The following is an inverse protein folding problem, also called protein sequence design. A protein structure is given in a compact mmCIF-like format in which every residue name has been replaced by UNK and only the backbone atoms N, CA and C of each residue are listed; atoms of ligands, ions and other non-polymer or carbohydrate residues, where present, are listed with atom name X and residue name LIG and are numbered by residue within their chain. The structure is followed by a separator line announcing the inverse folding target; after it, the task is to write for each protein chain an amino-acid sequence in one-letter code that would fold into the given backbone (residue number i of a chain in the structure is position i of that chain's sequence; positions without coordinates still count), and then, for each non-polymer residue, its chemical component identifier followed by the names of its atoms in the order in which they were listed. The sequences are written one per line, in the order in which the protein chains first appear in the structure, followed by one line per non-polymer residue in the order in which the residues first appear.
data_IF_702393612344
#
_entry.id   IF_702393612344
#
_cell.length_a   1.000
_cell.length_b   1.000
_cell.length_c   1.000
_cell.angle_alpha   90.00
_cell.angle_beta   90.00
_cell.angle_gamma   90.00
#
_symmetry.space_group_name_H-M   'P 1'
#
loop_
_entity.id
_entity.type
_entity.pdbx_description
1 polymer ?
#
# COMPACT_ATOMS: atom_id res chain seq x y z
N UNK A 1 -3.09 -12.07 3.71
CA UNK A 1 -2.56 -13.09 2.14
C UNK A 1 -2.34 -11.50 1.45
N UNK A 2 -1.62 -11.43 0.95
CA UNK A 2 -1.33 -10.59 0.16
C UNK A 2 -1.17 -10.73 -1.38
N UNK A 3 -2.03 -9.85 -2.47
CA UNK A 3 -1.73 -9.97 -3.92
C UNK A 3 -1.31 -8.94 -4.17
N UNK A 4 0.15 -9.38 -5.09
CA UNK A 4 0.51 -8.61 -5.82
C UNK A 4 -0.11 -8.68 -7.61
N UNK A 5 0.87 -8.11 -8.54
CA UNK A 5 -0.54 -7.84 -9.68
C UNK A 5 -0.37 -9.33 -10.41
N UNK A 6 1.16 -9.78 -10.43
CA UNK A 6 1.06 -11.39 -10.72
C UNK A 6 1.82 -12.04 -9.83
N UNK A 7 1.52 -11.91 -8.82
CA UNK A 7 2.01 -12.99 -7.34
C UNK A 7 1.42 -12.83 -6.06
N UNK A 8 1.61 -13.77 -5.40
CA UNK A 8 1.04 -13.78 -4.41
C UNK A 8 1.56 -14.34 -3.32
N UNK A 9 1.48 -14.02 -1.85
CA UNK A 9 1.79 -14.56 -0.77
C UNK A 9 0.82 -14.43 -0.13
N UNK A 10 1.32 -15.79 0.88
CA UNK A 10 0.12 -15.89 1.86
C UNK A 10 0.91 -16.93 3.26
N UNK A 11 0.16 -15.71 4.28
CA UNK A 11 1.17 -16.43 5.90
C UNK A 11 0.00 -17.13 6.40
N UNK A 12 0.44 -18.21 6.64
CA UNK A 12 -0.28 -19.54 7.30
C UNK A 12 0.74 -20.34 8.42
N UNK A 13 0.13 -19.58 9.92
CA UNK A 13 0.57 -19.05 10.76
C UNK A 13 1.66 -18.37 11.10
N UNK A 14 3.18 -18.85 11.54
CA UNK A 14 4.45 -18.60 11.11
C UNK A 14 5.10 -18.70 10.09
N UNK A 15 4.12 -18.89 9.29
CA UNK A 15 5.32 -19.54 7.88
C UNK A 15 4.71 -18.87 6.52
N UNK A 16 5.37 -18.12 6.24
CA UNK A 16 5.29 -17.37 4.74
C UNK A 16 5.76 -18.03 3.14
N UNK A 17 4.35 -18.14 2.12
CA UNK A 17 4.78 -18.68 1.31
C UNK A 17 4.06 -18.25 0.08
N UNK A 18 4.87 -17.77 -1.15
CA UNK A 18 4.66 -17.21 -2.15
C UNK A 18 4.46 -17.90 -3.65
N UNK A 19 3.58 -17.46 -4.60
CA UNK A 19 4.09 -17.80 -5.58
C UNK A 19 3.53 -17.40 -6.71
N UNK A 20 3.28 -17.34 -7.81
CA UNK A 20 3.20 -16.60 -9.23
C UNK A 20 4.45 -16.16 -10.48
N UNK A 21 4.57 -14.72 -10.69
CA UNK A 21 5.45 -14.47 -11.35
C UNK A 21 6.42 -14.18 -10.31
N UNK A 22 7.60 -14.27 -10.95
CA UNK A 22 9.21 -14.02 -10.27
C UNK A 22 10.29 -13.32 -10.88
N UNK A 23 10.01 -12.64 -12.18
CA UNK A 23 11.15 -12.31 -13.08
C UNK A 23 11.95 -11.17 -12.09
N UNK A 24 11.54 -10.81 -11.08
CA UNK A 24 12.54 -9.36 -10.26
C UNK A 24 12.95 -10.14 -8.72
N UNK A 25 11.88 -11.61 -8.75
CA UNK A 25 12.89 -11.95 -7.59
C UNK A 25 11.43 -11.53 -6.39
N UNK A 26 10.10 -11.23 -6.74
CA UNK A 26 8.94 -11.36 -5.63
C UNK A 26 8.51 -11.90 -5.32
N UNK A 27 8.88 -13.31 -5.39
CA UNK A 27 8.61 -14.29 -4.39
C UNK A 27 9.75 -14.85 -3.22
N UNK A 28 10.95 -14.10 -3.77
CA UNK A 28 11.76 -14.05 -2.28
C UNK A 28 12.86 -15.05 -2.33
N UNK A 29 12.27 -16.16 -3.04
CA UNK A 29 13.12 -17.40 -2.86
C UNK A 29 14.22 -17.50 -3.38
N UNK A 30 15.35 -16.84 -3.63
CA UNK A 30 16.79 -16.67 -4.08
C UNK A 30 16.46 -16.70 -5.37
N UNK A 31 15.90 -16.75 -6.33
CA UNK A 31 15.66 -17.43 -7.42
C UNK A 31 14.77 -16.39 -8.42
N UNK A 32 14.57 -16.39 -9.67
CA UNK A 32 14.30 -15.49 -10.49
C UNK A 32 13.07 -16.22 -11.56
N UNK A 33 12.65 -17.34 -10.98
CA UNK A 33 11.54 -18.92 -11.59
C UNK A 33 10.12 -18.44 -11.25
N UNK A 34 9.51 -17.96 -12.26
CA UNK A 34 8.06 -18.02 -11.89
C UNK A 34 7.96 -19.54 -10.75
N UNK A 35 6.48 -19.52 -9.70
CA UNK A 35 6.35 -20.53 -8.90
C UNK A 35 4.90 -20.91 -9.46
N UNK A 36 4.61 -22.07 -9.62
CA UNK A 36 2.97 -22.28 -10.24
C UNK A 36 2.58 -22.79 -8.80
N UNK A 37 2.88 -23.32 -7.86
CA UNK A 37 2.71 -23.31 -6.66
C UNK A 37 3.32 -23.08 -5.24
N UNK A 38 2.39 -22.65 -4.29
CA UNK A 38 3.26 -21.79 -3.12
C UNK A 38 4.72 -22.47 -2.47
N UNK A 39 5.55 -21.24 -3.06
CA UNK A 39 7.02 -22.12 -2.09
C UNK A 39 7.20 -21.52 -0.87
N UNK A 40 8.01 -21.91 -0.39
CA UNK A 40 8.14 -21.68 1.35
C UNK A 40 9.49 -20.68 1.54
N UNK A 41 9.45 -19.56 1.87
CA UNK A 41 10.27 -18.28 2.07
C UNK A 41 10.67 -18.06 3.76
N UNK A 42 10.15 -18.96 4.52
CA UNK A 42 9.68 -18.50 6.25
C UNK A 42 11.38 -18.75 6.49
N UNK A 43 12.22 -19.57 6.52
CA UNK A 43 13.66 -19.69 6.77
C UNK A 43 14.12 -18.58 6.06
N UNK A 44 14.18 -17.68 5.22
CA UNK A 44 14.95 -16.67 5.02
C UNK A 44 14.84 -15.12 5.62
N UNK A 45 13.39 -15.27 5.95
CA UNK A 45 12.82 -14.26 7.39
C UNK A 45 13.65 -14.43 8.55
N UNK A 46 14.08 -12.91 9.00
CA UNK A 46 14.99 -12.86 10.10
C UNK A 46 14.43 -12.82 11.21
N UNK A 47 12.98 -13.33 11.25
CA UNK A 47 12.36 -13.42 12.39
C UNK A 47 10.64 -13.58 11.69
N UNK A 48 9.74 -14.09 12.21
CA UNK A 48 8.24 -15.00 12.18
C UNK A 48 7.33 -13.36 11.24
N UNK A 49 7.01 -13.85 10.51
CA UNK A 49 5.80 -12.77 9.56
C UNK A 49 4.70 -12.27 10.62
N UNK A 50 4.92 -11.24 10.56
CA UNK A 50 3.73 -10.30 11.22
C UNK A 50 2.23 -10.00 10.32
N UNK A 51 2.90 -9.00 9.51
CA UNK A 51 1.57 -8.42 8.05
C UNK A 51 2.73 -8.71 6.79
N UNK A 52 1.82 -8.83 5.79
CA UNK A 52 2.43 -9.16 4.66
C UNK A 52 1.94 -8.44 3.80
N UNK A 53 2.50 -7.52 2.42
CA UNK A 53 1.66 -6.25 1.60
C UNK A 53 2.90 -6.49 0.59
N UNK A 54 1.96 -7.23 -0.77
CA UNK A 54 2.38 -7.14 -2.45
C UNK A 54 1.84 -6.05 -2.88
N UNK A 55 2.23 -5.96 -4.00
CA UNK A 55 1.75 -4.84 -4.78
C UNK A 55 1.67 -4.65 -6.39
N UNK A 56 3.00 -3.73 -7.02
CA UNK A 56 4.10 -3.76 -8.39
C UNK A 56 4.40 -5.35 -8.16
N UNK A 57 6.22 -5.55 -8.31
CA UNK A 57 7.01 -6.43 -8.60
C UNK A 57 7.67 -6.48 -7.85
N UNK A 58 6.93 -6.40 -5.94
CA UNK A 58 7.75 -6.73 -4.91
C UNK A 58 6.92 -6.90 -3.85
N UNK A 59 7.44 -7.27 -2.91
CA UNK A 59 6.91 -7.70 -1.83
C UNK A 59 7.58 -7.13 -0.37
N UNK A 60 6.67 -7.03 0.57
CA UNK A 60 7.33 -6.50 1.68
C UNK A 60 6.95 -7.21 3.04
N UNK A 61 7.24 -7.56 3.99
CA UNK A 61 7.33 -8.22 5.31
C UNK A 61 7.11 -7.19 6.30
N UNK A 62 6.30 -7.27 7.41
CA UNK A 62 6.63 -6.69 9.03
C UNK A 62 7.25 -8.34 9.32
N UNK A 63 7.86 -7.79 10.54
CA UNK A 63 8.23 -9.27 11.49
C UNK A 63 7.74 -8.51 12.90
N UNK A 64 7.57 -10.05 13.42
CA UNK A 64 6.89 -9.44 14.59
C UNK A 64 7.62 -9.26 15.61
N UNK A 65 8.93 -8.53 15.42
CA UNK A 65 9.97 -7.97 15.93
C UNK A 65 9.60 -5.89 15.70
N UNK A 66 9.08 -6.02 15.08
CA UNK A 66 8.46 -4.47 14.45
C UNK A 66 9.95 -4.00 13.28
N UNK A 67 10.95 -4.75 12.77
CA UNK A 67 11.90 -4.98 11.16
C UNK A 67 10.35 -5.21 10.32
N UNK A 68 10.84 -4.53 8.94
CA UNK A 68 10.59 -4.74 7.61
C UNK A 68 11.42 -5.51 6.95
N UNK A 69 11.24 -6.85 6.24
CA UNK A 69 12.10 -6.48 4.98
C UNK A 69 11.30 -7.10 3.99
N UNK A 70 11.88 -6.56 2.84
CA UNK A 70 11.62 -6.55 1.15
C UNK A 70 12.02 -6.98 0.30
N UNK A 71 11.39 -7.51 -0.80
CA UNK A 71 12.08 -8.33 -1.81
C UNK A 71 11.58 -8.09 -3.16
N UNK A 72 12.28 -8.39 -4.43
CA UNK A 72 11.66 -8.15 -5.43
C UNK A 72 12.44 -6.93 -6.17
N UNK A 73 11.30 -6.03 -7.27
CA UNK A 73 11.70 -4.87 -7.79
C UNK A 73 11.98 -3.91 -7.06
N UNK A 74 13.36 -3.28 -7.15
CA UNK A 74 13.50 -2.01 -6.81
C UNK A 74 13.97 -0.74 -7.70
N UNK A 75 14.12 -0.75 -8.38
CA UNK A 75 14.26 0.67 -9.70
C UNK A 75 13.86 2.27 -9.22
N UNK A 76 13.07 1.77 -7.69
CA UNK A 76 12.54 3.49 -7.50
C UNK A 76 13.17 3.73 -6.17
N UNK A 77 13.53 2.51 -5.73
CA UNK A 77 13.92 2.26 -3.98
C UNK A 77 13.27 1.65 -2.98
N UNK A 78 11.91 0.89 -3.85
CA UNK A 78 10.66 0.47 -2.72
C UNK A 78 10.90 -1.17 -2.02
N UNK A 79 11.86 -0.88 -2.31
CA UNK A 79 12.32 -2.22 -0.96
C UNK A 79 13.15 -1.11 0.23
N UNK A 80 13.37 -0.34 0.31
CA UNK A 80 13.61 1.00 1.54
C UNK A 80 15.28 0.41 1.95
N UNK A 81 16.11 -0.25 1.17
CA UNK A 81 17.48 -0.91 2.02
C UNK A 81 18.16 0.14 1.12
N UNK A 82 18.14 1.56 1.29
CA UNK A 82 19.20 2.45 0.54
C UNK A 82 19.77 1.89 -0.84
N UNK A 83 19.47 1.11 -1.71
CA UNK A 83 19.82 0.99 -2.66
C UNK A 83 18.62 1.12 -4.03
N UNK A 84 18.89 1.03 -4.89
CA UNK A 84 17.93 0.58 -6.30
C UNK A 84 18.35 -0.58 -6.60
N UNK A 85 18.45 -1.38 -6.19
CA UNK A 85 18.96 -2.98 -6.85
C UNK A 85 17.79 -3.32 -6.42
N UNK A 86 17.43 -4.81 -7.32
CA UNK A 86 16.78 -5.93 -7.42
C UNK A 86 17.17 -6.72 -6.35
N UNK A 87 16.25 -7.09 -5.32
CA UNK A 87 16.78 -8.40 -4.74
C UNK A 87 16.01 -9.86 -4.48
N UNK A 88 16.43 -10.85 -4.95
CA UNK A 88 15.39 -12.27 -5.19
C UNK A 88 15.27 -12.86 -4.00
N UNK A 89 16.21 -12.21 -2.49
CA UNK A 89 15.89 -12.58 -1.26
C UNK A 89 15.33 -11.16 -0.24
N UNK A 90 15.35 -12.00 0.86
CA UNK A 90 14.76 -10.76 1.84
C UNK A 90 15.02 -9.76 2.39
N UNK A 91 15.53 -8.57 2.36
CA UNK A 91 16.75 -7.71 2.35
C UNK A 91 15.86 -6.48 3.61
N UNK A 92 16.66 -6.05 4.58
CA UNK A 92 16.03 -5.27 5.45
C UNK A 92 16.10 -3.90 4.59
N UNK A 93 14.79 -3.20 5.95
CA UNK A 93 14.04 -1.68 5.30
C UNK A 93 15.14 -1.04 6.39
N UNK A 94 15.46 0.15 5.73
CA UNK A 94 16.62 0.64 6.53
C UNK A 94 15.93 1.61 7.32
N UNK A 95 16.69 1.21 9.11
CA UNK A 95 16.15 2.37 9.94
C UNK A 95 14.88 1.87 10.88
N UNK A 96 14.00 1.24 10.36
CA UNK A 96 12.82 0.61 10.40
C UNK A 96 12.87 -0.28 11.29
N UNK A 97 12.13 -0.15 12.67
CA UNK A 97 12.56 -1.06 13.77
C UNK A 97 11.25 -1.23 14.65
N UNK A 98 9.90 -0.71 14.25
CA UNK A 98 8.82 -0.49 14.87
C UNK A 98 7.64 -0.02 14.22
N UNK A 99 7.37 -0.70 12.95
CA UNK A 99 6.46 -1.08 12.14
C UNK A 99 5.42 -2.03 12.63
N UNK A 100 4.36 -1.98 12.65
CA UNK A 100 3.23 -2.69 13.11
C UNK A 100 1.82 -3.33 11.75
N UNK A 101 2.34 -2.38 10.79
CA UNK A 101 1.26 -3.04 9.23
C UNK A 101 2.76 -1.92 8.06
N UNK A 102 2.48 -2.88 7.17
CA UNK A 102 3.05 -2.44 5.59
C UNK A 102 1.74 -2.42 4.77
N UNK A 103 2.21 -1.48 3.81
CA UNK A 103 0.93 -1.34 2.02
C UNK A 103 2.35 -0.97 1.61
N UNK A 104 2.11 -1.90 0.20
CA UNK A 104 2.82 -1.67 -1.13
C UNK A 104 2.47 -1.19 -2.24
N UNK A 105 2.54 -0.33 -3.12
CA UNK A 105 2.16 0.02 -4.12
C UNK A 105 2.74 -0.49 -5.31
N UNK A 106 2.66 0.58 -6.20
CA UNK A 106 3.72 -0.22 -7.46
C UNK A 106 4.87 -0.18 -7.73
N UNK A 107 5.23 1.00 -7.18
CA UNK A 107 6.51 1.09 -6.99
C UNK A 107 7.17 1.93 -5.71
N UNK A 108 6.62 1.93 -4.89
CA UNK A 108 6.59 2.76 -3.26
C UNK A 108 5.80 1.86 -2.56
N UNK A 109 6.26 2.29 -1.11
CA UNK A 109 5.74 1.38 -0.23
C UNK A 109 5.86 2.54 1.08
N UNK A 110 4.62 1.95 2.27
CA UNK A 110 4.59 2.86 3.36
C UNK A 110 4.50 1.91 4.80
N UNK A 111 5.04 2.29 5.47
CA UNK A 111 4.45 1.67 7.22
C UNK A 111 4.01 2.09 8.01
N UNK A 112 3.23 1.52 8.64
CA UNK A 112 2.63 2.43 10.05
C UNK A 112 3.64 1.84 11.16
N UNK A 113 3.91 3.08 12.11
CA UNK A 113 5.03 2.35 12.76
C UNK A 113 4.07 2.20 14.37
N UNK A 114 4.58 1.93 15.41
CA UNK A 114 3.61 1.30 16.46
C UNK A 114 3.05 2.44 17.20
N UNK A 115 3.45 4.09 16.90
CA UNK A 115 3.55 5.25 17.19
C UNK A 115 2.42 6.03 16.87
N UNK A 116 1.90 5.22 15.70
CA UNK A 116 0.70 6.00 14.47
C UNK A 116 1.59 7.10 13.60
N UNK A 117 2.92 6.96 13.81
CA UNK A 117 3.23 7.80 12.24
C UNK A 117 3.40 6.63 11.23
N UNK A 118 3.30 7.50 9.96
CA UNK A 118 3.13 6.89 9.03
C UNK A 118 4.78 7.53 7.90
N UNK A 119 5.31 6.17 7.17
CA UNK A 119 6.76 6.73 6.77
C UNK A 119 6.35 5.51 5.53
N UNK A 120 6.89 6.30 4.62
CA UNK A 120 7.23 5.67 3.38
C UNK A 120 8.66 6.08 2.01
N UNK A 121 8.76 5.32 1.45
CA UNK A 121 9.89 4.95 0.53
C UNK A 121 9.39 4.56 -1.23
N UNK A 122 10.31 4.67 -2.04
CA UNK A 122 10.26 4.54 -2.97
C UNK A 122 10.21 5.63 -4.20
N UNK A 123 8.83 5.45 -5.66
CA UNK A 123 9.13 6.46 -6.18
C UNK A 123 7.99 7.74 -5.43
N UNK A 124 8.17 8.97 -6.10
CA UNK A 124 7.40 10.43 -5.16
C UNK A 124 6.69 10.74 -6.58
N UNK A 125 6.83 10.85 -7.69
CA UNK A 125 6.79 11.64 -8.89
C UNK A 125 4.84 12.27 -8.96
N UNK A 126 4.57 11.36 -8.21
CA UNK A 126 2.97 11.67 -8.08
C UNK A 126 2.61 12.35 -6.56
N UNK A 127 4.02 11.96 -6.13
CA UNK A 127 3.31 12.54 -4.45
C UNK A 127 3.12 11.79 -3.37
N UNK A 128 3.14 10.13 -3.80
CA UNK A 128 3.02 8.98 -3.07
C UNK A 128 3.63 8.88 -1.27
N UNK A 129 4.85 9.57 -1.13
CA UNK A 129 5.14 9.14 -0.30
C UNK A 129 4.82 10.56 1.00
N UNK A 130 3.62 11.31 0.45
CA UNK A 130 3.08 12.24 1.40
C UNK A 130 3.71 13.42 1.75
N UNK A 131 5.08 14.18 1.23
CA UNK A 131 6.00 14.93 2.34
C UNK A 131 5.50 16.14 1.69
N UNK A 132 4.60 16.22 0.77
CA UNK A 132 3.99 17.94 0.66
C UNK A 132 4.78 18.26 -1.35
N UNK A 133 5.80 17.51 -1.06
CA UNK A 133 6.46 17.68 -2.77
C UNK A 133 6.77 16.70 -3.67
N UNK A 134 6.38 16.94 -5.13
CA UNK A 134 6.84 16.05 -5.99
C UNK A 134 8.56 15.67 -5.93
N UNK A 135 9.03 13.91 -5.85
CA UNK A 135 10.63 14.45 -6.29
C UNK A 135 10.81 12.90 -6.56
N UNK A 136 11.90 12.33 -7.69
CA UNK A 136 12.03 11.15 -7.75
C UNK A 136 11.62 10.21 -6.96
N UNK A 137 12.27 10.32 -5.69
CA UNK A 137 11.75 9.86 -5.03
C UNK A 137 12.66 9.34 -3.49
N UNK A 138 12.77 8.26 -2.99
CA UNK A 138 13.40 7.72 -1.75
C UNK A 138 13.61 6.08 -1.87
N UNK A 139 15.45 6.03 -1.48
CA UNK A 139 15.55 4.88 -1.34
C UNK A 139 15.64 4.27 0.19
N UNK A 140 15.36 4.99 1.11
CA UNK A 140 15.40 4.76 2.66
C UNK A 140 13.67 5.31 2.91
N UNK A 141 13.48 4.83 4.06
CA UNK A 141 12.13 5.62 4.84
C UNK A 141 12.06 7.09 5.22
N UNK A 142 11.03 7.61 4.30
CA UNK A 142 10.68 9.46 4.71
C UNK A 142 9.51 9.02 5.34
N UNK A 143 9.76 10.27 6.82
CA UNK A 143 8.03 10.33 7.20
C UNK A 143 7.27 11.19 6.56
N UNK A 144 6.18 10.90 6.44
CA UNK A 144 5.06 11.53 5.84
C UNK A 144 4.49 12.62 6.23
N UNK A 145 3.89 13.45 5.49
CA UNK A 145 3.62 14.41 6.84
C UNK A 145 2.63 14.08 7.50
N UNK A 146 2.54 14.81 9.04
CA UNK A 146 1.67 14.74 10.08
C UNK A 146 0.13 14.41 9.52
N UNK A 147 -0.26 13.49 10.05
CA UNK A 147 -2.37 13.17 9.58
C UNK A 147 -2.51 13.26 11.45
N UNK A 148 -3.67 14.32 10.89
CA UNK A 148 -4.27 14.74 12.34
C UNK A 148 -4.93 13.23 13.18
N UNK A 149 -4.78 12.80 14.28
CA UNK A 149 -4.92 11.52 15.52
C UNK A 149 -4.09 10.58 14.83
N UNK A 150 -4.50 9.76 15.42
CA UNK A 150 -3.44 8.37 15.40
C UNK A 150 -3.72 7.47 14.45
N UNK A 151 -3.02 7.06 13.33
CA UNK A 151 -3.52 6.56 12.30
C UNK A 151 -3.51 5.19 13.17
N UNK A 152 -4.51 4.52 12.48
CA UNK A 152 -4.87 2.92 12.66
C UNK A 152 -4.91 1.64 11.88
N UNK A 153 -4.94 2.22 10.24
CA UNK A 153 -4.89 1.30 9.21
C UNK A 153 -4.35 2.27 8.09
N UNK A 154 -3.40 1.44 7.44
CA UNK A 154 -3.02 2.14 6.03
C UNK A 154 -3.59 1.26 4.68
N UNK A 155 -3.42 1.69 3.91
CA UNK A 155 -3.90 1.05 2.31
C UNK A 155 -3.22 2.15 1.25
N UNK A 156 -2.75 1.11 0.00
CA UNK A 156 -1.98 1.29 -0.80
C UNK A 156 -2.64 0.88 -1.85
N UNK A 157 -3.04 2.28 -2.80
CA UNK A 157 -3.42 1.32 -4.37
C UNK A 157 -1.72 1.49 -5.32
N UNK A 158 -2.23 1.33 -6.53
CA UNK A 158 -1.14 1.69 -7.37
C UNK A 158 -0.17 2.92 -7.19
N UNK A 159 -0.76 4.22 -7.03
CA UNK A 159 0.20 5.37 -6.84
C UNK A 159 -0.50 6.51 -5.90
N UNK A 160 -1.43 6.00 -4.90
CA UNK A 160 -1.96 6.61 -3.63
C UNK A 160 -1.78 6.00 -2.80
N UNK A 161 -1.91 6.73 -2.02
CA UNK A 161 -1.96 5.91 -0.29
C UNK A 161 -3.21 6.27 0.30
N UNK A 162 -3.94 5.97 1.52
CA UNK A 162 -4.95 5.84 2.13
C UNK A 162 -4.66 5.66 3.86
N UNK A 163 -4.84 6.59 4.50
CA UNK A 163 -4.59 6.11 5.83
C UNK A 163 -5.68 6.81 7.08
N UNK A 164 -6.00 5.49 7.45
CA UNK A 164 -7.52 5.54 8.39
C UNK A 164 -7.24 6.08 9.99
N UNK A 165 -7.64 6.79 10.27
CA UNK A 165 -7.57 7.32 11.83
C UNK A 165 -9.12 7.11 12.87
N UNK A 166 -9.33 7.16 13.69
CA UNK A 166 -10.47 6.49 14.44
C UNK A 166 -11.76 7.43 14.37
N UNK A 167 -11.21 9.01 13.30
CA UNK A 167 -12.58 9.62 12.54
C UNK A 167 -12.55 9.93 11.73
N UNK A 168 -11.56 9.37 10.62
CA UNK A 168 -11.03 10.32 9.84
C UNK A 168 -10.62 9.24 8.40
N UNK A 169 -10.59 9.93 7.20
CA UNK A 169 -9.44 8.78 6.58
C UNK A 169 -8.91 10.12 5.58
N UNK A 170 -7.55 9.66 5.22
CA UNK A 170 -6.80 10.97 4.77
C UNK A 170 -6.55 10.32 3.30
N UNK A 171 -6.33 10.51 2.15
CA UNK A 171 -5.11 10.19 1.10
C UNK A 171 -4.42 10.89 0.41
N UNK A 172 -3.79 10.56 -0.01
CA UNK A 172 -2.32 11.14 -1.33
C UNK A 172 -1.86 10.40 -1.98
N UNK A 173 -1.27 11.17 -3.24
CA UNK A 173 -0.24 10.88 -4.52
C UNK A 173 -1.07 10.65 -5.13
N UNK A 174 -1.24 10.21 -6.37
CA UNK A 174 -2.18 10.41 -7.84
C UNK A 174 -3.79 10.44 -7.11
N UNK A 175 -4.48 11.74 -8.42
CA UNK A 175 -5.62 12.06 -7.56
C UNK A 175 -6.67 12.13 -9.59
N UNK A 176 -5.22 11.82 -10.91
CA UNK A 176 -6.19 11.84 -11.81
C UNK A 176 -7.66 11.38 -12.17
N UNK A 177 -7.89 10.09 -11.62
CA UNK A 177 -9.12 9.36 -11.36
C UNK A 177 -9.84 9.81 -10.26
N UNK A 178 -8.92 10.80 -9.42
CA UNK A 178 -10.47 10.76 -8.31
C UNK A 178 -9.84 10.04 -7.03
N UNK A 179 -9.23 9.37 -7.02
CA UNK A 179 -9.06 7.94 -5.73
C UNK A 179 -8.09 8.55 -4.64
N UNK A 180 -7.87 9.79 -4.39
CA UNK A 180 -7.32 10.52 -3.27
C UNK A 180 -8.68 11.29 -2.55
N UNK A 181 -9.93 11.56 -3.39
CA UNK A 181 -10.86 11.88 -3.22
C UNK A 181 -11.26 13.54 -2.34
N UNK A 182 -9.70 13.91 -3.30
CA UNK A 182 -9.78 15.50 -3.71
C UNK A 182 -10.57 15.68 -4.68
N UNK A 183 -11.47 16.78 -4.14
CA UNK A 183 -12.17 17.71 -5.26
C UNK A 183 -11.82 19.00 -5.54
N UNK A 184 -11.63 19.23 -6.43
CA UNK A 184 -11.62 20.58 -7.01
C UNK A 184 -9.87 20.79 -7.78
N UNK A 185 -9.48 19.82 -8.16
CA UNK A 185 -7.93 20.04 -8.67
C UNK A 185 -7.94 18.27 -9.23
N UNK A 186 -7.35 17.92 -10.77
CA UNK A 186 -7.67 16.73 -11.44
C UNK A 186 -5.60 16.73 -11.53
N UNK A 187 -5.09 16.41 -10.52
CA UNK A 187 -3.56 16.48 -10.36
C UNK A 187 -3.18 15.33 -9.23
N UNK A 188 -1.95 16.01 -8.35
CA UNK A 188 -1.93 14.95 -7.24
C UNK A 188 -2.10 15.97 -6.04
N UNK A 189 -2.35 14.99 -5.22
CA UNK A 189 -2.45 15.07 -3.54
C UNK A 189 -1.06 14.79 -2.88
N UNK A 190 -0.40 15.99 -2.48
CA UNK A 190 0.90 15.60 -2.92
C UNK A 190 1.29 15.72 -0.78
N UNK A 191 0.63 15.44 -0.10
CA UNK A 191 0.31 15.38 1.86
C UNK A 191 -1.21 14.81 2.12
N UNK A 192 -1.13 13.85 2.93
CA UNK A 192 -2.19 13.52 3.31
C UNK A 192 -3.39 14.30 3.53
N UNK A 193 -4.89 14.43 2.43
CA UNK A 193 -6.08 15.55 2.86
C UNK A 193 -6.79 14.25 3.43
N UNK A 194 -7.29 15.39 4.29
CA UNK A 194 -8.55 14.40 4.93
C UNK A 194 -9.99 14.46 3.40
N UNK A 195 -10.35 13.48 3.34
CA UNK A 195 -11.48 12.74 2.35
C UNK A 195 -12.78 13.28 3.10
N UNK A 196 -13.87 14.37 2.33
CA UNK A 196 -14.90 14.36 2.93
C UNK A 196 -16.22 13.98 2.80
N UNK A 197 -16.72 13.54 3.57
CA UNK A 197 -18.58 13.07 3.50
C UNK A 197 -19.01 11.07 3.49
N UNK A 198 -16.97 10.53 4.14
CA UNK A 198 -17.48 9.25 4.06
C UNK A 198 -17.50 9.07 5.53
N UNK A 199 -17.92 9.69 6.43
CA UNK A 199 -18.51 9.00 7.78
C UNK A 199 -17.63 8.36 8.75
N UNK A 200 -18.32 7.55 9.72
CA UNK A 200 -17.47 6.77 10.74
C UNK A 200 -16.37 5.42 10.29
N UNK A 201 -15.51 5.96 9.42
CA UNK A 201 -14.78 4.73 8.33
C UNK A 201 -14.22 3.41 9.78
N UNK A 202 -14.57 2.38 9.37
CA UNK A 202 -14.03 1.16 10.18
C UNK A 202 -12.47 0.41 9.32
N UNK A 203 -12.86 0.27 8.06
CA UNK A 203 -11.90 0.41 6.94
C UNK A 203 -11.54 0.92 5.99
N UNK A 204 -10.20 0.85 5.44
CA UNK A 204 -9.87 1.79 4.03
C UNK A 204 -9.38 0.65 3.13
N UNK A 205 -9.95 0.43 1.50
CA UNK A 205 -9.46 -0.35 0.76
C UNK A 205 -9.00 0.43 -0.28
N UNK A 206 -7.87 0.68 -0.86
CA UNK A 206 -7.07 1.21 -1.93
C UNK A 206 -6.89 -0.05 -3.15
N UNK A 207 -7.71 0.33 -4.03
CA UNK A 207 -7.14 -0.83 -5.29
C UNK A 207 -6.34 -0.08 -6.12
N UNK A 208 -6.28 -0.50 -7.37
CA UNK A 208 -5.49 0.47 -8.70
C UNK A 208 -5.59 1.72 -8.30
N UNK A 209 -6.80 2.37 -8.86
CA UNK A 209 -7.14 3.48 -9.19
C UNK A 209 -8.69 4.08 -8.58
N UNK A 210 -9.17 3.37 -7.42
CA UNK A 210 -9.97 3.70 -7.19
C UNK A 210 -9.87 3.56 -5.10
N UNK A 211 -10.51 3.92 -4.40
CA UNK A 211 -10.08 3.35 -2.97
C UNK A 211 -12.08 3.70 -2.37
N UNK A 212 -12.08 2.30 -1.49
CA UNK A 212 -13.86 1.49 -0.91
C UNK A 212 -13.31 1.98 0.63
N UNK A 213 -14.32 2.70 1.04
CA UNK A 213 -14.10 2.66 3.00
C UNK A 213 -15.44 1.69 3.51
N UNK A 214 -15.42 1.09 4.33
CA UNK A 214 -16.45 0.22 5.13
C UNK A 214 -16.65 1.41 6.42
N UNK A 215 -18.06 1.75 6.21
CA UNK A 215 -18.67 2.55 6.99
C UNK A 215 -19.61 2.01 8.40
N UNK A 216 -19.66 2.91 9.70
CA UNK A 216 -20.12 1.78 10.75
C UNK A 216 -21.97 1.84 10.25
N UNK A 217 -22.53 0.84 10.17
CA UNK A 217 -24.32 0.94 10.58
C UNK A 217 -24.73 1.47 9.16
N UNK A 218 -24.10 2.25 8.10
CA UNK A 218 -24.44 2.73 7.14
C UNK A 218 -24.04 2.18 5.93
N UNK A 219 -24.19 2.85 4.87
CA UNK A 219 -23.74 2.77 3.29
C UNK A 219 -22.29 2.49 3.53
N UNK A 220 -21.76 1.33 2.38
CA UNK A 220 -19.97 1.73 2.46
C UNK A 220 -20.06 2.26 1.17
N UNK A 221 -18.61 3.26 1.34
CA UNK A 221 -18.57 4.28 0.33
C UNK A 221 -17.19 4.24 -0.71
N UNK A 222 -17.34 4.10 -1.74
CA UNK A 222 -15.95 4.23 -3.28
C UNK A 222 -15.88 5.66 -3.57
N UNK A 223 -15.04 5.61 -4.13
CA UNK A 223 -14.55 6.63 -5.21
C UNK A 223 -13.05 6.69 -5.96
N UNK A 224 -12.84 7.47 -6.84
CA UNK A 224 -11.83 6.83 -8.28
C UNK A 224 -12.42 6.41 -9.50
N UNK A 225 -11.50 5.60 -10.29
CA UNK A 225 -11.92 5.21 -11.55
C UNK A 225 -13.25 4.43 -11.47
N UNK A 226 -14.21 4.59 -11.96
CA UNK A 226 -15.28 3.30 -12.52
C UNK A 226 -15.53 2.63 -13.59
N UNK A 227 -14.30 3.07 -14.43
CA UNK A 227 -13.94 2.31 -16.29
C UNK A 227 -14.87 1.10 -16.74
N UNK A 228 -14.40 0.05 -15.60
CA UNK A 228 -15.20 -1.16 -15.26
C UNK A 228 -16.09 -1.45 -13.89
N UNK A 229 -16.92 -0.41 -13.80
CA UNK A 229 -17.68 -0.49 -12.47
C UNK A 229 -16.76 -1.25 -11.45
N UNK A 230 -15.92 -0.85 -10.37
CA UNK A 230 -15.19 -1.20 -9.51
C UNK A 230 -15.06 -0.76 -8.58
N UNK A 231 -16.66 1.00 -8.40
CA UNK A 231 -17.24 1.79 -7.10
C UNK A 231 -17.86 0.59 -7.21
N UNK A 232 -18.45 -0.25 -7.86
CA UNK A 232 -19.93 -0.99 -7.11
C UNK A 232 -21.46 -0.96 -6.91
N UNK A 233 -21.50 0.63 -7.63
CA UNK A 233 -22.43 1.50 -7.60
C UNK A 233 -23.70 1.18 -8.67
N UNK A 234 -23.42 0.12 -9.22
CA UNK A 234 -24.35 -0.23 -10.47
C UNK A 234 -23.75 0.40 -11.81
N UNK A 235 -23.02 1.20 -11.67
CA UNK A 235 -23.00 2.30 -12.90
C UNK A 235 -21.15 1.72 -13.19
N UNK A 236 -21.14 2.38 -14.92
CA UNK A 236 -19.39 2.61 -15.42
C UNK A 236 -19.04 3.76 -15.99
N UNK A 237 -18.23 4.34 -15.90
CA UNK A 237 -17.96 5.42 -16.25
C UNK A 237 -16.26 5.73 -15.86
N UNK A 238 -15.68 7.31 -16.17
CA UNK A 238 -14.85 7.76 -15.26
C UNK A 238 -14.45 7.42 -14.06
N UNK A 239 -15.69 7.66 -13.53
CA UNK A 239 -15.69 8.28 -12.03
C UNK A 239 -15.38 9.10 -11.36
N UNK A 240 -14.77 9.50 -10.44
CA UNK A 240 -14.15 10.95 -9.69
C UNK A 240 -13.56 10.76 -8.34
N UNK A 241 -13.44 12.14 -7.62
CA UNK A 241 -13.17 12.05 -6.55
C UNK A 241 -14.28 11.89 -4.97
N UNK A 242 -15.48 12.23 -5.77
CA UNK A 242 -16.79 12.20 -4.75
C UNK A 242 -17.07 11.11 -4.24
N UNK A 243 -16.81 10.38 -2.89
CA UNK A 243 -17.64 9.51 -2.29
C UNK A 243 -18.88 8.86 -2.81
N UNK A 244 -19.43 7.91 -3.66
CA UNK A 244 -20.21 7.12 -3.87
C UNK A 244 -20.70 6.22 -2.90
N UNK A 245 -22.31 5.77 -2.84
CA UNK A 245 -22.90 4.83 -1.68
C UNK A 245 -23.12 3.59 -2.51
N UNK A 246 -21.91 2.53 -1.52
CA UNK A 246 -22.76 0.98 -2.09
C UNK A 246 -23.06 0.07 -1.04
N UNK A 247 -23.54 -0.98 -1.58
CA UNK A 247 -24.31 -1.60 -0.71
C UNK A 247 -23.61 -3.55 -1.03
N UNK A 248 -22.97 -3.92 0.24
CA UNK A 248 -23.07 -5.07 -0.30
C UNK A 248 -23.83 -6.06 0.47
N UNK A 249 -24.65 -6.65 -0.88
CA UNK A 249 -25.47 -8.20 -0.85
C UNK A 249 -25.06 -8.92 0.11
#
# INVERSE_FOLDING_TARGET
MAAGRNHTCAQVGLSLFCWGANAEGQLGDGTTMNRDAPVDITARLAADPADVSAFGDHTCVVLIDGRVQCFGANGEGQLGDGTRVTRSTPTLVSGLTDAVEIAAGNTHSCARRATGAVVCWGCNVFGQLGIGMMTAGSTTPVATRAIPGAVAQISAGSVHVCARTASAVHCWGDNFAGQTGEVGGMGSTLAPREVGGVGAVEEVAAGTSHTCVRVSGTMHRCWGSNMDGQLGDGTTGPGGATPVGVRWM
#
